data_IF_478617361083
#
_entry.id   IF_478617361083
#
_cell.length_a   1.000
_cell.length_b   1.000
_cell.length_c   1.000
_cell.angle_alpha   90.00
_cell.angle_beta   90.00
_cell.angle_gamma   90.00
#
_symmetry.space_group_name_H-M   'P 1'
#
loop_
_entity.id
_entity.type
_entity.pdbx_description
1 polymer ?
#
# COMPACT_ATOMS: atom_id res chain seq x y z
N UNK A 1 4.22 -8.63 27.78
CA UNK A 1 4.67 -6.91 27.60
C UNK A 1 5.18 -6.77 26.38
N UNK A 2 5.33 -7.23 25.12
CA UNK A 2 5.54 -7.06 23.45
C UNK A 2 4.47 -5.78 23.15
N UNK A 3 3.30 -6.58 23.31
CA UNK A 3 1.80 -5.72 22.68
C UNK A 3 1.71 -4.20 22.66
N UNK A 4 1.63 -4.14 24.28
CA UNK A 4 1.21 -2.58 24.62
C UNK A 4 2.92 -1.79 24.06
N UNK A 5 4.00 -2.16 24.17
CA UNK A 5 4.80 -1.07 23.16
C UNK A 5 5.10 -0.58 21.73
N UNK A 6 4.20 -2.41 21.10
CA UNK A 6 4.27 -2.08 19.70
C UNK A 6 2.97 -0.67 19.45
N UNK A 7 1.66 -1.28 20.26
CA UNK A 7 0.71 -0.17 20.07
C UNK A 7 1.19 1.50 19.96
N UNK A 8 1.95 1.70 20.73
CA UNK A 8 2.37 3.01 21.11
C UNK A 8 3.39 3.70 19.86
N UNK A 9 3.78 2.78 19.28
CA UNK A 9 4.53 2.84 17.94
C UNK A 9 3.84 3.05 16.76
N UNK A 10 3.26 2.06 16.41
CA UNK A 10 2.33 1.73 15.70
C UNK A 10 1.00 2.20 15.72
N UNK A 11 0.04 3.44 15.77
CA UNK A 11 -1.18 3.80 16.01
C UNK A 11 -2.49 2.80 14.99
N UNK A 12 -2.66 1.35 15.23
CA UNK A 12 -3.84 1.28 14.65
C UNK A 12 -5.15 1.43 14.50
N UNK A 13 -5.75 1.83 13.57
CA UNK A 13 -7.05 2.07 13.49
C UNK A 13 -7.76 1.12 13.37
N UNK A 14 -8.34 0.21 14.20
CA UNK A 14 -9.26 -0.55 13.48
C UNK A 14 -11.29 -0.09 12.90
N UNK A 15 -11.23 -0.74 12.07
CA UNK A 15 -12.80 -0.53 11.29
C UNK A 15 -12.72 -1.68 10.89
N UNK A 16 -14.26 -1.62 10.97
CA UNK A 16 -14.77 -2.68 10.37
C UNK A 16 -14.46 -3.58 9.02
N UNK A 17 -14.57 -4.63 8.73
CA UNK A 17 -14.11 -5.35 7.19
C UNK A 17 -14.83 -5.69 6.13
N UNK A 18 -14.97 -4.89 5.31
CA UNK A 18 -16.34 -5.74 4.69
C UNK A 18 -16.18 -6.96 3.75
N UNK A 19 -16.92 -6.63 2.45
CA UNK A 19 -17.06 -7.42 1.51
C UNK A 19 -14.96 -7.58 0.47
N UNK A 20 -14.78 -8.66 -0.18
CA UNK A 20 -13.78 -8.82 -1.22
C UNK A 20 -13.62 -7.89 -1.70
N UNK A 21 -12.81 -7.00 -2.25
CA UNK A 21 -12.91 -5.71 -3.03
C UNK A 21 -11.41 -6.17 -4.03
N UNK A 22 -10.62 -6.95 -3.78
CA UNK A 22 -9.51 -7.35 -4.58
C UNK A 22 -9.19 -8.88 -4.05
N UNK A 23 -9.32 -9.94 -5.66
CA UNK A 23 -9.01 -11.53 -5.02
C UNK A 23 -7.60 -11.51 -6.19
N UNK A 24 -7.08 -12.58 -5.98
CA UNK A 24 -5.95 -12.84 -7.10
C UNK A 24 -5.81 -14.82 -6.64
N UNK A 25 -6.10 -15.20 -8.23
CA UNK A 25 -6.12 -17.08 -7.99
C UNK A 25 -4.97 -16.78 -9.14
N UNK A 26 -4.40 -17.90 -8.50
CA UNK A 26 -3.13 -18.33 -9.09
C UNK A 26 -1.86 -17.54 -9.81
N UNK A 27 -1.73 -16.68 -9.25
CA UNK A 27 -0.85 -15.63 -9.87
C UNK A 27 0.68 -15.89 -10.21
N UNK A 28 1.19 -16.39 -11.28
CA UNK A 28 2.58 -16.36 -11.31
C UNK A 28 3.60 -15.44 -12.28
N UNK A 29 4.61 -15.22 -12.21
CA UNK A 29 5.50 -15.01 -12.84
C UNK A 29 6.64 -14.56 -12.66
N UNK A 30 7.61 -13.73 -12.65
CA UNK A 30 9.13 -14.10 -12.62
C UNK A 30 9.32 -13.49 -10.65
N UNK A 31 9.84 -14.38 -9.92
CA UNK A 31 10.11 -14.53 -8.99
C UNK A 31 9.06 -14.43 -7.70
N UNK A 32 8.00 -15.73 -8.52
CA UNK A 32 6.47 -15.99 -7.49
C UNK A 32 5.93 -16.66 -8.39
N UNK A 33 5.27 -17.71 -7.64
CA UNK A 33 4.46 -18.80 -8.33
C UNK A 33 3.25 -18.87 -7.19
N UNK A 34 1.91 -19.32 -8.20
CA UNK A 34 0.68 -19.84 -7.61
C UNK A 34 0.32 -19.06 -6.28
N UNK A 35 0.55 -17.92 -6.65
CA UNK A 35 -0.16 -16.95 -5.12
C UNK A 35 -1.63 -16.61 -5.64
N UNK A 36 -2.37 -17.24 -4.22
CA UNK A 36 -3.83 -16.94 -4.27
C UNK A 36 -4.27 -15.74 -3.02
N UNK A 37 -4.28 -15.12 -3.46
CA UNK A 37 -5.23 -14.44 -2.01
C UNK A 37 -6.25 -13.52 -2.01
N UNK A 38 -7.38 -12.87 -1.24
CA UNK A 38 -7.85 -11.59 -0.92
C UNK A 38 -7.73 -10.51 -0.10
N UNK A 39 -8.32 -9.76 -0.63
CA UNK A 39 -8.30 -8.18 0.36
C UNK A 39 -9.81 -7.48 0.24
N UNK A 40 -9.86 -7.17 1.33
CA UNK A 40 -11.76 -6.93 2.29
C UNK A 40 -11.37 -5.15 1.83
N UNK A 41 -12.82 -4.79 1.86
CA UNK A 41 -13.14 -3.22 1.93
C UNK A 41 -12.77 -2.81 3.59
N UNK A 42 -11.74 -2.19 3.62
CA UNK A 42 -11.62 -1.71 4.88
C UNK A 42 -10.23 -2.58 6.01
N UNK A 43 -10.24 -3.60 5.00
CA UNK A 43 -8.40 -4.53 5.36
C UNK A 43 -7.24 -3.66 4.92
N UNK A 44 -6.16 -3.87 5.82
CA UNK A 44 -5.03 -3.83 5.54
C UNK A 44 -4.34 -4.82 5.86
N UNK A 45 -4.10 -5.92 4.36
CA UNK A 45 -3.08 -6.88 4.19
C UNK A 45 -1.77 -6.59 4.44
N UNK A 46 -0.71 -6.90 5.40
CA UNK A 46 0.46 -7.29 5.58
C UNK A 46 1.33 -8.23 4.73
N UNK A 47 1.99 -8.23 3.43
CA UNK A 47 2.60 -8.62 3.52
C UNK A 47 4.19 -8.66 3.83
N UNK A 48 4.59 -10.24 4.46
CA UNK A 48 6.08 -9.56 5.28
C UNK A 48 6.85 -11.41 4.27
N UNK A 49 7.69 -11.09 4.37
CA UNK A 49 9.11 -12.13 4.63
C UNK A 49 10.41 -11.56 3.93
N UNK A 50 11.35 -11.78 3.50
CA UNK A 50 12.61 -12.12 3.41
C UNK A 50 12.73 -10.58 1.75
N UNK A 51 14.12 -10.13 1.79
CA UNK A 51 13.83 -9.23 0.83
C UNK A 51 14.28 -10.19 -0.26
N UNK A 52 13.68 -10.33 -1.91
CA UNK A 52 13.47 -10.75 -2.65
C UNK A 52 12.97 -12.40 -2.86
N UNK A 53 11.79 -12.43 -1.20
CA UNK A 53 11.12 -13.29 -1.54
C UNK A 53 9.12 -13.25 -2.82
N UNK A 54 9.69 -12.04 -3.53
CA UNK A 54 8.79 -12.53 -4.48
C UNK A 54 6.98 -11.40 -4.09
N UNK A 55 7.08 -10.80 -3.09
CA UNK A 55 6.55 -9.48 -2.25
C UNK A 55 6.42 -8.92 -3.41
N UNK A 56 7.50 -7.74 -3.78
CA UNK A 56 7.06 -6.87 -4.50
C UNK A 56 6.77 -6.93 -5.90
N UNK A 57 7.39 -8.05 -6.36
CA UNK A 57 7.20 -8.79 -7.28
C UNK A 57 6.11 -9.34 -7.91
N UNK A 58 4.92 -9.63 -7.04
CA UNK A 58 3.61 -9.90 -6.74
C UNK A 58 2.74 -8.61 -7.09
N UNK A 59 2.78 -7.73 -6.41
CA UNK A 59 2.57 -6.36 -6.27
C UNK A 59 2.84 -5.73 -7.45
N UNK A 60 3.87 -5.47 -8.28
CA UNK A 60 3.90 -4.77 -9.20
C UNK A 60 3.09 -6.08 -10.46
N UNK A 61 3.56 -7.39 -10.62
CA UNK A 61 2.29 -7.54 -11.65
C UNK A 61 0.95 -7.47 -11.40
N UNK A 62 0.38 -7.90 -10.43
CA UNK A 62 -1.35 -7.23 -9.96
C UNK A 62 -1.65 -5.67 -10.68
N UNK A 63 -0.67 -4.91 -10.27
CA UNK A 63 -0.47 -3.63 -10.83
C UNK A 63 0.18 -3.47 -12.37
N UNK A 64 0.71 -4.05 -12.91
CA UNK A 64 0.77 -4.37 -14.44
C UNK A 64 1.63 -3.65 -14.56
N UNK A 65 2.76 -3.55 -13.50
CA UNK A 65 4.21 -3.03 -13.97
C UNK A 65 5.42 -4.38 -14.50
N UNK A 66 5.03 -5.81 -14.24
CA UNK A 66 5.84 -6.43 -14.46
C UNK A 66 4.75 -7.74 -15.33
N UNK A 67 5.33 -8.48 -15.95
CA UNK A 67 3.79 -9.64 -17.09
C UNK A 67 3.97 -10.92 -15.82
N UNK A 68 2.90 -10.86 -15.69
CA UNK A 68 2.37 -12.42 -15.24
C UNK A 68 2.26 -13.87 -16.08
N UNK A 69 3.04 -14.62 -15.87
CA UNK A 69 2.61 -15.81 -17.04
C UNK A 69 1.28 -16.77 -16.60
N UNK A 70 0.75 -16.71 -15.26
CA UNK A 70 -0.52 -16.91 -15.20
C UNK A 70 -1.52 -16.46 -13.91
N UNK A 71 -2.41 -16.95 -14.14
CA UNK A 71 -3.46 -16.56 -12.94
C UNK A 71 -4.59 -15.71 -13.37
N UNK A 72 -5.16 -15.14 -12.66
CA UNK A 72 -6.04 -13.99 -12.87
C UNK A 72 -6.48 -12.76 -11.26
N UNK A 73 -6.93 -12.08 -11.58
CA UNK A 73 -7.15 -10.95 -10.99
C UNK A 73 -8.63 -10.36 -11.05
N UNK A 74 -9.17 -10.39 -9.95
CA UNK A 74 -11.02 -9.85 -9.95
C UNK A 74 -10.43 -8.60 -8.83
N UNK A 75 -11.87 -7.81 -9.54
CA UNK A 75 -11.73 -6.28 -8.94
C UNK A 75 -13.56 -6.32 -8.45
N UNK A 76 -13.65 -6.55 -7.30
CA UNK A 76 -15.32 -6.29 -6.80
C UNK A 76 -15.75 -8.36 -8.00
N UNK A 77 -15.49 -8.90 -7.58
CA UNK A 77 -15.80 -10.20 -8.81
C UNK A 77 -15.80 -10.11 -9.90
N UNK A 78 -15.39 -8.64 -10.62
CA UNK A 78 -15.18 -8.96 -12.19
C UNK A 78 -13.61 -9.18 -12.61
N UNK A 79 -13.21 -10.05 -13.21
CA UNK A 79 -11.84 -10.17 -14.13
C UNK A 79 -11.58 -8.97 -14.62
N UNK A 80 -9.80 -8.73 -14.20
CA UNK A 80 -9.79 -7.74 -14.97
C UNK A 80 -8.31 -8.31 -15.92
N UNK A 81 -8.50 -7.82 -17.15
CA UNK A 81 -6.98 -7.67 -17.88
C UNK A 81 -6.24 -6.59 -17.64
N UNK A 82 -5.40 -6.61 -16.75
CA UNK A 82 -4.54 -5.49 -16.58
C UNK A 82 -2.65 -6.30 -17.62
N UNK A 83 -2.56 -5.15 -18.35
CA UNK A 83 -1.46 -5.66 -19.18
C UNK A 83 -0.32 -4.56 -19.16
N UNK A 84 -0.98 -3.43 -18.32
CA UNK A 84 -0.09 -2.00 -18.46
C UNK A 84 -0.58 -1.24 -16.72
N UNK A 85 0.41 -0.40 -16.74
CA UNK A 85 -0.43 -0.07 -14.72
C UNK A 85 -1.66 1.12 -15.49
N UNK A 86 -1.68 2.06 -16.20
CA UNK A 86 -2.63 2.53 -16.68
C UNK A 86 -4.20 1.58 -16.88
N UNK A 87 -3.99 0.50 -16.82
CA UNK A 87 -5.11 -0.58 -17.12
C UNK A 87 -5.91 -0.81 -15.42
N UNK A 88 -4.63 -0.50 -14.44
CA UNK A 88 -5.23 -0.84 -12.81
C UNK A 88 -5.60 0.47 -12.33
N UNK A 89 -5.28 1.67 -13.11
CA UNK A 89 -5.87 2.97 -12.10
C UNK A 89 -6.86 3.08 -12.65
N UNK A 90 -7.15 2.36 -14.08
CA UNK A 90 -8.22 2.85 -14.47
C UNK A 90 -9.31 2.00 -13.95
N UNK A 91 -9.09 0.89 -13.71
CA UNK A 91 -9.93 0.34 -12.46
C UNK A 91 -9.86 0.76 -10.75
N UNK A 92 -8.96 1.28 -10.45
CA UNK A 92 -9.23 1.95 -9.26
C UNK A 92 -8.33 1.03 -8.33
N UNK A 93 -7.46 0.35 -9.05
CA UNK A 93 -5.64 -0.04 -8.52
C UNK A 93 -4.68 0.81 -8.65
N UNK A 94 -4.13 1.55 -7.38
CA UNK A 94 -2.84 1.84 -7.83
C UNK A 94 -1.91 2.27 -6.59
N UNK A 95 -0.51 1.95 -7.00
CA UNK A 95 0.62 1.29 -6.09
C UNK A 95 1.47 2.36 -6.20
N UNK A 96 2.35 2.59 -4.93
CA UNK A 96 3.06 3.38 -4.14
C UNK A 96 4.45 2.45 -4.09
N UNK A 97 5.36 2.69 -5.22
CA UNK A 97 6.73 2.17 -4.66
C UNK A 97 7.51 2.43 -4.44
N UNK A 98 8.68 1.57 -3.85
CA UNK A 98 9.57 1.29 -3.12
C UNK A 98 10.26 3.08 -2.66
N UNK A 99 10.71 3.20 -4.71
CA UNK A 99 11.86 4.76 -4.94
C UNK A 99 11.24 5.41 -5.43
N UNK A 100 10.32 6.52 -4.40
CA UNK A 100 9.53 7.71 -4.41
C UNK A 100 9.79 8.35 -5.30
N UNK A 101 11.46 8.85 -5.30
CA UNK A 101 12.49 9.62 -5.61
C UNK A 101 12.50 9.40 -7.82
N UNK A 102 12.28 8.26 -7.91
CA UNK A 102 12.48 7.99 -9.04
C UNK A 102 11.31 7.78 -10.11
N UNK A 103 10.38 7.23 -9.28
CA UNK A 103 8.85 6.87 -9.64
C UNK A 103 8.06 7.42 -8.87
N UNK A 104 7.70 7.88 -7.82
CA UNK A 104 6.72 8.37 -6.88
C UNK A 104 6.61 9.88 -7.60
N UNK A 105 7.56 10.54 -7.88
CA UNK A 105 7.86 12.78 -7.89
C UNK A 105 8.37 12.78 -9.02
N UNK A 106 7.55 13.95 -9.44
CA UNK A 106 8.39 14.89 -10.53
C UNK A 106 8.74 15.64 -9.74
N UNK A 107 10.50 15.88 -9.22
CA UNK A 107 10.54 16.07 -7.87
C UNK A 107 11.29 17.75 -8.43
N UNK A 108 11.66 18.05 -9.64
CA UNK A 108 11.31 19.60 -10.33
C UNK A 108 10.17 19.98 -10.45
N UNK A 109 9.04 20.05 -10.28
CA UNK A 109 7.52 20.21 -10.35
C UNK A 109 6.73 20.63 -9.15
N UNK A 110 5.97 21.23 -9.27
CA UNK A 110 5.28 22.16 -8.14
C UNK A 110 4.58 20.89 -6.99
N UNK A 111 4.42 21.01 -5.88
CA UNK A 111 3.91 20.21 -5.29
C UNK A 111 2.38 20.17 -5.69
N UNK A 112 1.45 20.79 -5.84
CA UNK A 112 0.46 20.62 -6.28
C UNK A 112 0.55 19.88 -7.96
N UNK A 113 1.21 19.99 -8.76
CA UNK A 113 1.39 19.50 -9.93
C UNK A 113 1.08 18.07 -9.68
N UNK A 114 2.16 17.53 -9.08
CA UNK A 114 2.47 16.19 -8.57
C UNK A 114 1.18 15.52 -7.94
N UNK A 115 0.77 16.29 -7.00
CA UNK A 115 -0.99 15.65 -6.40
C UNK A 115 -1.67 15.22 -7.69
N UNK A 116 -2.33 16.28 -8.84
CA UNK A 116 -2.94 16.75 -9.33
C UNK A 116 -3.04 16.24 -10.70
N UNK A 117 -1.14 15.21 -11.13
CA UNK A 117 -0.74 14.43 -12.15
C UNK A 117 -1.50 13.25 -12.34
N UNK A 118 -2.08 12.32 -11.83
CA UNK A 118 -2.96 11.10 -12.31
C UNK A 118 -4.40 11.28 -12.80
N UNK A 119 -4.64 12.45 -11.97
CA UNK A 119 -6.07 13.02 -12.21
C UNK A 119 -5.79 14.11 -13.46
N UNK A 120 -4.84 14.58 -14.05
CA UNK A 120 -5.01 16.26 -14.73
C UNK A 120 -5.83 16.10 -15.61
N UNK A 121 -6.58 15.41 -16.19
CA UNK A 121 -7.85 15.34 -17.59
C UNK A 121 -9.16 16.06 -16.52
N UNK A 122 -9.51 15.62 -15.39
CA UNK A 122 -10.26 16.27 -14.57
C UNK A 122 -9.94 17.69 -14.28
N UNK A 123 -8.49 18.24 -14.51
CA UNK A 123 -8.28 20.07 -14.69
C UNK A 123 -7.70 20.63 -15.88
N UNK A 124 -8.46 19.82 -17.09
CA UNK A 124 -8.10 20.34 -18.53
C UNK A 124 -9.48 20.91 -18.97
N UNK A 125 -9.59 22.09 -19.50
CA UNK A 125 -10.89 22.92 -19.90
C UNK A 125 -10.05 23.30 -21.24
N UNK A 126 -10.73 23.24 -22.54
CA UNK A 126 -10.45 23.72 -23.94
C UNK A 126 -9.08 23.69 -24.17
N UNK A 127 -8.48 22.68 -24.15
CA UNK A 127 -6.74 22.24 -24.15
C UNK A 127 -5.94 22.96 -22.82
N UNK A 128 -6.41 23.38 -22.03
CA UNK A 128 -5.80 24.54 -21.07
C UNK A 128 -5.79 24.02 -19.55
N UNK A 129 -5.05 23.85 -18.86
CA UNK A 129 -5.19 23.65 -17.56
C UNK A 129 -6.04 24.21 -16.65
N UNK A 130 -7.09 24.31 -16.03
CA UNK A 130 -7.67 25.02 -14.83
C UNK A 130 -6.52 25.30 -13.73
N UNK A 131 -5.73 25.97 -13.72
CA UNK A 131 -4.40 26.21 -12.06
C UNK A 131 -5.59 26.88 -11.23
N UNK A 132 -6.54 27.61 -11.05
CA UNK A 132 -7.41 27.83 -10.07
C UNK A 132 -8.16 26.29 -9.72
N UNK A 133 -8.91 25.55 -9.99
CA UNK A 133 -9.07 24.35 -9.52
C UNK A 133 -8.54 23.32 -8.89
N UNK A 134 -7.28 23.37 -10.02
CA UNK A 134 -5.92 22.64 -9.73
C UNK A 134 -5.45 22.74 -7.78
N UNK A 135 -5.48 24.34 -7.75
CA UNK A 135 -4.33 24.80 -6.32
C UNK A 135 -5.82 24.56 -5.37
N UNK A 136 -7.33 25.13 -5.66
CA UNK A 136 -8.14 24.57 -4.56
C UNK A 136 -8.27 23.06 -4.16
N UNK A 137 -8.30 21.76 -5.07
CA UNK A 137 -8.24 20.91 -4.93
C UNK A 137 -6.89 20.45 -4.66
N UNK A 138 -5.50 20.57 -4.71
CA UNK A 138 -4.50 20.40 -4.43
C UNK A 138 -4.29 20.44 -2.37
N UNK A 139 -4.98 21.91 -2.30
CA UNK A 139 -5.34 22.40 -1.19
C UNK A 139 -5.89 21.46 -0.27
N UNK A 140 -7.34 21.59 -0.97
CA UNK A 140 -7.88 20.21 -0.15
C UNK A 140 -7.47 18.87 0.07
N UNK A 141 -6.75 18.84 -0.58
CA UNK A 141 -5.92 16.91 -0.59
C UNK A 141 -4.87 17.38 0.38
N UNK A 142 -3.73 17.87 0.44
CA UNK A 142 -3.29 19.01 0.94
C UNK A 142 -3.32 18.86 2.51
N UNK A 143 -4.58 19.18 3.15
CA UNK A 143 -5.19 19.55 4.69
C UNK A 143 -5.48 17.94 5.05
N UNK A 144 -6.19 17.61 4.06
CA UNK A 144 -7.00 15.79 4.51
C UNK A 144 -5.48 14.68 4.86
N UNK A 145 -4.13 14.88 4.56
CA UNK A 145 -3.44 14.35 4.99
C UNK A 145 -2.38 14.85 5.93
N UNK A 146 -2.62 16.15 6.24
CA UNK A 146 -1.95 16.78 7.20
C UNK A 146 -0.40 16.82 6.37
N UNK A 147 0.07 17.63 5.43
CA UNK A 147 0.67 17.94 4.46
C UNK A 147 1.45 18.94 5.19
N UNK A 148 2.66 19.03 5.53
CA UNK A 148 3.54 19.96 5.87
C UNK A 148 4.08 20.86 4.89
N UNK A 149 4.09 21.75 4.36
CA UNK A 149 4.18 22.41 2.86
C UNK A 149 3.57 23.82 3.32
N UNK A 150 4.43 24.61 3.06
CA UNK A 150 4.39 26.43 3.55
C UNK A 150 3.88 26.60 2.33
N UNK A 151 4.03 26.48 0.93
CA UNK A 151 3.35 27.02 -0.26
C UNK A 151 3.45 25.63 -1.34
N UNK A 152 2.23 25.22 -2.31
CA UNK A 152 1.83 24.15 -3.04
C UNK A 152 2.53 24.38 -4.58
N UNK A 153 2.87 25.35 -4.85
CA UNK A 153 3.91 26.40 -5.63
C UNK A 153 5.64 25.85 -5.72
N UNK A 154 6.17 25.42 -4.61
CA UNK A 154 7.49 25.17 -4.41
C UNK A 154 7.52 23.72 -4.97
N UNK A 155 8.57 23.25 -5.20
CA UNK A 155 8.98 22.05 -5.79
C UNK A 155 8.88 20.99 -5.24
N UNK A 156 8.34 19.85 -5.19
CA UNK A 156 8.68 18.91 -4.55
C UNK A 156 9.74 18.47 -4.23
N UNK A 157 11.06 18.82 -3.82
CA UNK A 157 12.29 18.79 -4.15
C UNK A 157 12.63 18.98 -2.38
N UNK A 158 11.91 20.38 -2.61
CA UNK A 158 12.06 21.32 -1.16
C UNK A 158 11.58 20.44 -0.02
N UNK A 159 10.60 19.14 -0.08
CA UNK A 159 10.01 18.57 1.36
C UNK A 159 10.70 17.58 1.90
N UNK A 160 10.81 17.22 3.26
CA UNK A 160 11.22 16.53 3.45
C UNK A 160 10.87 15.08 3.14
N UNK A 161 11.53 13.79 3.49
CA UNK A 161 11.04 12.46 2.88
C UNK A 161 9.81 11.91 3.42
N UNK A 162 8.94 12.33 4.39
CA UNK A 162 8.10 12.17 5.21
C UNK A 162 6.47 12.90 4.78
N UNK A 163 7.37 14.35 4.16
CA UNK A 163 6.37 15.36 3.29
C UNK A 163 6.06 14.54 1.77
N UNK A 164 7.55 14.29 1.22
CA UNK A 164 7.55 13.77 -0.18
C UNK A 164 6.31 12.67 0.05
N UNK A 165 6.82 11.59 0.62
CA UNK A 165 5.63 10.71 0.60
C UNK A 165 4.35 10.50 0.72
N UNK A 166 3.58 11.64 1.72
CA UNK A 166 2.25 12.13 2.35
C UNK A 166 2.11 12.93 0.63
N UNK A 167 2.63 13.15 -0.39
CA UNK A 167 2.53 13.54 -1.58
C UNK A 167 2.26 12.15 -2.29
N UNK A 168 2.96 11.65 -2.40
CA UNK A 168 2.92 10.40 -3.59
C UNK A 168 1.83 9.52 -3.16
N UNK A 169 0.97 9.44 -1.77
CA UNK A 169 -0.35 9.01 -1.11
C UNK A 169 -1.29 9.84 -2.08
N UNK A 170 -1.44 11.27 -1.34
CA UNK A 170 -2.21 11.89 -1.79
C UNK A 170 -2.67 11.96 -3.44
N UNK A 171 -1.44 11.57 -4.19
CA UNK A 171 -1.48 12.01 -5.57
C UNK A 171 -2.89 10.82 -6.35
N UNK A 172 -2.96 9.84 -5.51
CA UNK A 172 -3.77 8.95 -5.53
C UNK A 172 -5.34 8.80 -5.35
N UNK A 173 -5.37 9.42 -4.03
CA UNK A 173 -6.54 10.23 -3.56
C UNK A 173 -7.60 10.79 -4.93
N UNK A 174 -7.24 11.23 -5.68
CA UNK A 174 -8.01 11.86 -6.71
C UNK A 174 -8.11 11.35 -7.22
N UNK A 175 -8.34 9.87 -7.72
CA UNK A 175 -8.75 8.95 -8.51
C UNK A 175 -10.02 8.03 -7.77
N UNK A 176 -10.65 7.27 -8.72
CA UNK A 176 -11.06 6.51 -8.37
C UNK A 176 -10.79 5.10 -7.20
N UNK A 177 -10.11 5.35 -6.39
CA UNK A 177 -9.27 4.42 -5.63
C UNK A 177 -9.95 3.34 -5.03
N UNK A 178 -9.84 2.14 -5.45
CA UNK A 178 -10.37 0.85 -4.30
C UNK A 178 -9.31 0.18 -3.87
N UNK A 179 -8.08 0.05 -4.28
CA UNK A 179 -7.02 -0.56 -3.83
C UNK A 179 -6.03 -0.04 -3.75
N UNK A 180 -5.14 -0.05 -2.83
CA UNK A 180 -3.74 1.08 -2.81
C UNK A 180 -2.82 -0.16 -2.01
N UNK A 181 -2.18 -0.25 -3.09
CA UNK A 181 -0.83 -1.21 -2.98
C UNK A 181 0.23 -0.31 -2.47
N UNK A 182 0.90 -0.51 -1.44
CA UNK A 182 2.11 0.29 -0.68
C UNK A 182 3.32 -0.47 -0.49
N UNK A 183 4.21 -0.27 -1.85
CA UNK A 183 5.67 -1.27 -1.45
C UNK A 183 6.42 -0.07 -0.56
N UNK A 184 6.97 -0.85 0.51
CA UNK A 184 8.14 -0.10 1.69
C UNK A 184 7.40 1.70 1.86
N UNK A 185 6.45 1.98 2.50
CA UNK A 185 5.94 3.10 2.43
C UNK A 185 6.66 4.09 3.22
N UNK A 186 7.38 3.59 4.17
CA UNK A 186 7.63 4.76 5.56
C UNK A 186 9.35 3.62 5.56
N UNK A 187 9.74 3.95 4.32
CA UNK A 187 11.21 3.44 4.00
C UNK A 187 11.83 5.14 3.68
N UNK A 188 13.10 5.31 4.67
CA UNK A 188 13.91 6.75 4.37
C UNK A 188 12.79 8.01 5.19
N UNK A 189 11.90 7.60 5.99
CA UNK A 189 11.53 9.02 6.62
C UNK A 189 11.74 8.39 8.18
N UNK A 190 11.59 9.70 8.64
CA UNK A 190 11.80 9.80 10.08
C UNK A 190 10.93 9.43 11.19
N UNK A 191 10.47 8.47 12.22
CA UNK A 191 9.73 8.19 13.30
C UNK A 191 8.95 8.74 13.53
N UNK A 192 8.28 10.07 13.30
CA UNK A 192 7.40 10.86 13.77
C UNK A 192 6.44 10.95 12.11
N UNK A 193 7.06 10.84 11.01
CA UNK A 193 6.58 11.00 9.96
C UNK A 193 6.21 9.43 9.43
N UNK A 194 6.59 8.56 10.20
CA UNK A 194 5.98 7.13 9.88
C UNK A 194 4.70 6.54 10.37
N UNK A 195 4.82 7.30 11.74
CA UNK A 195 3.39 7.41 12.76
C UNK A 195 2.14 7.79 12.03
N UNK A 196 2.71 8.81 10.71
CA UNK A 196 1.38 9.99 10.32
C UNK A 196 1.54 9.07 9.03
N UNK A 197 1.75 8.50 8.18
CA UNK A 197 1.87 7.62 7.35
C UNK A 197 0.89 6.68 8.12
N UNK A 198 1.33 6.15 8.85
CA UNK A 198 0.17 4.97 9.57
C UNK A 198 -1.21 5.30 9.80
N UNK A 199 -1.34 6.64 9.99
CA UNK A 199 -2.53 6.88 10.74
C UNK A 199 -3.33 7.22 9.78
N UNK A 200 -2.89 8.11 8.18
CA UNK A 200 -3.17 8.05 6.89
C UNK A 200 -4.13 6.78 6.38
N UNK A 201 -3.27 6.08 6.51
CA UNK A 201 -3.75 4.75 6.24
C UNK A 201 -4.85 4.02 6.73
N UNK A 202 -4.78 4.30 8.23
CA UNK A 202 -5.99 3.48 9.13
C UNK A 202 -6.94 4.34 8.74
N UNK A 203 -7.30 6.07 8.66
CA UNK A 203 -8.22 6.53 7.85
C UNK A 203 -8.68 6.33 6.53
N UNK A 204 -7.78 5.87 5.56
CA UNK A 204 -8.50 5.21 4.35
C UNK A 204 -8.81 3.90 4.15
N UNK A 205 -8.28 2.98 5.17
CA UNK A 205 -9.17 1.44 5.49
C UNK A 205 -9.90 1.81 5.86
N UNK A 206 -10.76 2.82 7.42
CA UNK A 206 -11.62 3.17 7.72
C UNK A 206 -12.76 3.80 6.91
N UNK A 207 -12.85 4.87 5.98
CA UNK A 207 -13.25 4.52 4.34
C UNK A 207 -13.87 3.57 3.71
N UNK A 208 -13.11 2.47 4.12
CA UNK A 208 -13.24 1.07 2.89
C UNK A 208 -12.69 0.85 1.91
N UNK A 209 -11.37 1.18 2.35
CA UNK A 209 -10.55 1.48 0.86
C UNK A 209 -9.63 -0.03 1.70
N UNK A 210 -9.16 -0.92 0.61
CA UNK A 210 -8.45 -2.06 0.31
C UNK A 210 -7.40 -1.79 0.42
N UNK A 211 -6.37 -2.19 1.58
CA UNK A 211 -4.54 -1.91 1.47
C UNK A 211 -4.20 -2.83 1.58
N UNK A 212 -2.86 -2.76 0.60
CA UNK A 212 -1.76 -3.67 0.58
C UNK A 212 -0.56 -3.49 0.96
N UNK A 213 -0.28 -3.70 1.93
CA UNK A 213 1.26 -3.06 2.61
C UNK A 213 2.42 -4.26 2.73
N UNK A 214 3.62 -3.52 1.88
CA UNK A 214 4.83 -4.53 2.14
C UNK A 214 5.48 -3.36 3.02
N UNK A 215 6.32 -4.34 3.75
CA UNK A 215 7.29 -3.58 4.76
C UNK A 215 8.59 -4.93 4.93
N UNK A 216 9.59 -4.65 4.94
CA UNK A 216 11.06 -5.28 5.57
C UNK A 216 10.70 -5.03 6.88
N UNK A 217 10.11 -4.39 7.61
CA UNK A 217 10.36 -3.88 8.91
C UNK A 217 9.19 -4.93 9.85
N UNK A 218 9.41 -6.53 10.18
CA UNK A 218 8.23 -7.33 10.88
C UNK A 218 7.57 -6.19 11.50
N UNK A 219 8.07 -5.71 12.90
CA UNK A 219 7.03 -5.29 13.90
C UNK A 219 5.90 -3.97 13.15
N UNK A 220 6.32 -3.28 12.32
CA UNK A 220 5.39 -2.37 11.71
C UNK A 220 4.59 -2.93 10.40
N UNK A 221 4.57 -4.07 9.90
CA UNK A 221 3.32 -5.52 9.36
C UNK A 221 2.87 -5.36 10.68
N UNK A 222 3.28 -6.22 11.77
CA UNK A 222 2.53 -6.77 12.59
C UNK A 222 1.63 -5.51 14.01
N UNK A 223 2.60 -4.76 13.72
CA UNK A 223 1.69 -3.00 14.85
C UNK A 223 -0.06 -2.74 13.61
N UNK A 224 0.78 -2.94 12.05
CA UNK A 224 -0.58 -2.21 11.25
C UNK A 224 -1.46 -3.13 10.86
N UNK A 225 -1.38 -4.10 10.20
CA UNK A 225 -1.64 -5.11 9.37
C UNK A 225 -3.39 -6.00 10.63
N UNK A 226 -4.06 -5.79 9.55
CA UNK A 226 -5.31 -6.99 9.92
C UNK A 226 -5.23 -8.68 10.11
N UNK A 227 -4.44 -8.72 8.86
CA UNK A 227 -3.97 -9.93 8.73
C UNK A 227 -2.63 -9.59 7.59
N UNK A 228 -1.90 -10.85 7.70
CA UNK A 228 -0.39 -11.03 7.23
C UNK A 228 -0.36 -12.28 6.73
N UNK A 229 -0.23 -11.77 5.36
CA UNK A 229 0.47 -12.92 4.40
C UNK A 229 2.16 -13.42 4.34
N UNK A 230 3.12 -14.30 4.50
CA UNK A 230 4.19 -14.44 5.08
C UNK A 230 4.88 -15.30 3.75
N UNK A 231 5.70 -14.70 2.76
CA UNK A 231 6.19 -15.09 1.49
C UNK A 231 7.48 -15.43 1.85
N UNK A 232 7.82 -17.35 1.21
CA UNK A 232 9.18 -17.57 1.38
C UNK A 232 9.54 -18.22 -0.27
N UNK A 233 10.79 -17.73 -0.80
CA UNK A 233 10.97 -18.25 -2.13
C UNK A 233 9.50 -17.87 -3.19
N UNK A 234 9.20 -16.72 -3.44
CA UNK A 234 8.09 -16.76 -4.31
C UNK A 234 6.56 -17.45 -4.11
N UNK A 235 6.50 -17.77 -3.10
CA UNK A 235 5.02 -18.80 -2.75
C UNK A 235 4.90 -17.73 -1.08
N UNK A 236 3.23 -18.09 -0.92
CA UNK A 236 2.84 -18.20 0.59
C UNK A 236 3.11 -18.90 0.95
N UNK A 237 3.77 -18.91 1.94
CA UNK A 237 4.48 -19.57 3.42
C UNK A 237 3.40 -19.96 4.56
N UNK A 238 2.96 -19.03 4.57
CA UNK A 238 2.00 -18.71 5.66
C UNK A 238 0.62 -17.84 5.73
N UNK A 239 -0.77 -17.94 6.57
CA UNK A 239 -1.47 -16.55 6.54
C UNK A 239 -1.43 -16.12 7.94
N UNK A 240 -1.50 -15.00 8.62
CA UNK A 240 -2.08 -15.13 10.09
C UNK A 240 -2.82 -13.91 10.16
N UNK A 241 -3.55 -13.94 10.85
CA UNK A 241 -4.71 -13.27 11.61
C UNK A 241 -4.27 -12.94 12.77
N UNK A 242 -4.65 -11.04 12.67
CA UNK A 242 -4.62 -10.45 13.76
C UNK A 242 -4.60 -10.87 15.08
N UNK A 243 -5.59 -11.47 15.13
CA UNK A 243 -6.32 -12.22 16.53
C UNK A 243 -5.31 -13.37 16.83
N UNK A 244 -4.53 -13.95 15.74
CA UNK A 244 -3.36 -15.05 16.58
C UNK A 244 -2.73 -14.15 17.02
N UNK A 245 -2.04 -13.15 16.52
CA UNK A 245 -0.61 -12.65 17.20
C UNK A 245 -1.09 -11.63 18.49
N UNK A 246 -2.57 -11.20 18.86
CA UNK A 246 -3.26 -10.71 19.99
C UNK A 246 -3.10 -11.44 20.96
N UNK A 247 -4.16 -12.72 20.56
CA UNK A 247 -4.40 -14.21 21.58
C UNK A 247 -2.40 -14.59 22.15
N UNK A 248 -1.42 -14.27 21.58
CA UNK A 248 -0.50 -14.91 21.57
C UNK A 248 -0.53 -16.49 20.87
N UNK A 249 -1.11 -16.56 20.20
CA UNK A 249 -1.17 -18.00 19.41
C UNK A 249 0.37 -18.00 18.43
N UNK A 250 0.21 -16.74 17.92
CA UNK A 250 1.46 -16.66 17.25
C UNK A 250 2.60 -15.69 17.55
N UNK A 251 3.94 -15.89 17.61
CA UNK A 251 4.79 -15.08 18.15
C UNK A 251 5.70 -14.41 16.73
N UNK A 252 6.05 -12.94 17.08
CA UNK A 252 6.82 -12.38 16.15
C UNK A 252 8.47 -13.27 15.32
N UNK A 253 8.66 -14.36 16.55
CA UNK A 253 10.35 -15.55 16.18
C UNK A 253 9.03 -16.14 15.09
N UNK A 254 8.19 -17.02 15.60
CA UNK A 254 7.02 -18.00 14.46
C UNK A 254 7.00 -17.12 13.21
N UNK A 255 6.79 -15.75 13.56
CA UNK A 255 6.37 -14.88 11.53
C UNK A 255 7.78 -15.20 10.89
N UNK A 256 9.15 -15.01 12.21
CA UNK A 256 10.18 -15.25 11.00
C UNK A 256 10.64 -16.08 10.96
N UNK A 257 10.30 -17.31 11.81
CA UNK A 257 10.82 -18.79 10.72
C UNK A 257 10.08 -19.11 9.52
N UNK A 258 8.64 -18.86 9.49
CA UNK A 258 7.74 -18.48 8.08
C UNK A 258 8.73 -17.83 6.97
N UNK A 259 9.22 -16.48 7.46
CA UNK A 259 9.80 -16.06 6.22
C UNK A 259 11.20 -16.60 5.79
N UNK A 260 11.70 -17.72 6.66
CA UNK A 260 13.13 -19.02 6.19
C UNK A 260 12.32 -19.86 5.86
N UNK A 261 11.33 -20.28 5.47
CA UNK A 261 10.55 -21.73 5.52
C UNK A 261 10.11 -22.52 6.36
N UNK A 262 10.16 -22.01 7.36
CA UNK A 262 9.76 -23.39 7.99
C UNK A 262 8.10 -22.95 8.07
N UNK A 263 8.07 -24.62 8.60
CA UNK A 263 6.43 -24.88 8.25
C UNK A 263 5.89 -24.54 9.40
N UNK A 264 4.73 -24.05 9.58
CA UNK A 264 3.22 -23.55 10.48
C UNK A 264 3.02 -24.76 11.49
N UNK A 265 3.75 -25.28 12.14
CA UNK A 265 3.44 -26.42 13.14
C UNK A 265 1.77 -25.92 13.39
N UNK A 266 0.70 -27.18 12.52
CA UNK A 266 -0.52 -27.18 13.34
C UNK A 266 -0.44 -27.56 14.29
N UNK A 267 -0.47 -26.52 15.62
CA UNK A 267 -0.54 -27.32 17.12
C UNK A 267 -2.40 -27.58 16.65
N UNK A 268 -2.82 -28.80 16.65
CA UNK A 268 -3.75 -29.76 17.37
C UNK A 268 -4.02 -29.55 18.50
N UNK A 269 -4.88 -28.66 18.75
CA UNK A 269 -5.79 -28.52 19.95
C UNK A 269 -7.14 -28.94 20.32
#
# INVERSE_FOLDING_TARGET
MVGKKVESIFPKITCPIGDVVLKVENLSGDGFSNITFEVRAGEILGLSGLVGSGRSETACAIFGLRERRSGMIYLNGRNLKINKPIDAIQNGICMVNEDRKNFGLCLNRPIRENITLPAIQDFVSYLLINHKKEREVSSSISKKITLNAKNLDLDAFSLSGGNQQKVVLSKWLLTNLKVLILDEPTRGVDVGAKADIHRVMGELASQGLAIIMISSELPEIIGISDRIIVYHEGKINGIVDREMILNGEISEEEILSLEFGEEMEMIER
#
